data_IF_466900772432
#
_entry.id   IF_466900772432
#
_cell.length_a   1.000
_cell.length_b   1.000
_cell.length_c   1.000
_cell.angle_alpha   90.00
_cell.angle_beta   90.00
_cell.angle_gamma   90.00
#
_symmetry.space_group_name_H-M   'P 1'
#
loop_
_entity.id
_entity.type
_entity.pdbx_description
1 polymer ?
#
# COMPACT_ATOMS: atom_id res chain seq x y z
N UNK A 1 8.77 -5.99 21.77
CA UNK A 1 7.98 -6.31 20.67
C UNK A 1 7.59 -7.75 20.25
N UNK A 2 8.91 -9.04 19.99
CA UNK A 2 8.66 -10.20 19.98
C UNK A 2 8.00 -11.02 20.89
N UNK A 3 7.89 -10.75 22.21
CA UNK A 3 6.77 -10.99 23.15
C UNK A 3 5.88 -10.46 23.60
N UNK A 4 5.24 -9.93 22.86
CA UNK A 4 4.07 -9.29 22.51
C UNK A 4 3.22 -9.86 21.15
N UNK A 5 4.23 -10.36 20.40
CA UNK A 5 3.66 -11.02 19.13
C UNK A 5 3.54 -12.58 19.49
N UNK A 6 4.20 -12.70 20.67
CA UNK A 6 4.04 -14.39 20.96
C UNK A 6 2.36 -14.76 21.70
N UNK A 7 2.36 -13.12 22.83
CA UNK A 7 0.94 -13.68 23.36
C UNK A 7 -0.14 -13.15 22.23
N UNK A 8 -0.20 -12.78 21.14
CA UNK A 8 -0.67 -12.61 19.98
C UNK A 8 -0.71 -13.67 19.09
N UNK A 9 -0.38 -14.93 19.23
CA UNK A 9 0.21 -16.26 18.87
C UNK A 9 0.46 -15.82 17.15
N UNK A 10 0.91 -14.64 16.95
CA UNK A 10 1.30 -14.43 15.46
C UNK A 10 2.18 -15.54 14.64
N UNK A 11 1.68 -15.93 13.50
CA UNK A 11 2.55 -17.21 13.42
C UNK A 11 3.16 -16.71 11.43
N UNK A 12 2.95 -15.13 11.08
CA UNK A 12 3.48 -14.61 10.22
C UNK A 12 3.46 -13.17 9.95
N UNK A 13 4.37 -12.72 9.31
CA UNK A 13 4.30 -11.37 8.87
C UNK A 13 4.74 -11.10 7.55
N UNK A 14 3.85 -10.01 6.86
CA UNK A 14 4.53 -9.63 5.84
C UNK A 14 5.36 -8.50 6.03
N UNK A 15 6.48 -8.55 5.28
CA UNK A 15 7.34 -7.52 5.80
C UNK A 15 7.42 -6.45 4.09
N UNK A 16 6.55 -7.03 3.01
CA UNK A 16 6.41 -5.80 2.43
C UNK A 16 5.72 -4.72 2.72
N UNK A 17 6.44 -3.65 3.02
CA UNK A 17 5.99 -2.39 3.38
C UNK A 17 6.79 -1.05 2.89
N UNK A 18 6.41 0.01 2.56
CA UNK A 18 7.51 1.70 2.73
C UNK A 18 8.40 1.76 3.72
N UNK A 19 8.59 0.94 4.98
CA UNK A 19 9.10 1.18 6.21
C UNK A 19 9.95 0.12 6.18
N UNK A 20 10.25 -0.55 5.71
CA UNK A 20 11.31 -2.03 6.20
C UNK A 20 12.30 -1.59 5.66
N UNK A 21 13.13 -0.60 5.45
CA UNK A 21 14.64 0.04 5.60
C UNK A 21 14.19 1.57 6.62
N UNK A 22 13.89 2.10 7.31
CA UNK A 22 13.64 2.80 7.76
C UNK A 22 14.82 3.20 8.63
N UNK A 23 15.64 1.94 8.91
CA UNK A 23 16.68 1.41 10.27
C UNK A 23 17.96 1.07 9.12
N UNK A 24 17.78 1.55 7.55
CA UNK A 24 18.62 0.71 6.43
C UNK A 24 18.36 -0.97 6.84
N UNK A 25 19.02 -1.02 5.59
CA UNK A 25 19.80 -2.74 5.38
C UNK A 25 19.82 -3.66 7.17
N UNK A 26 20.37 -3.09 7.97
CA UNK A 26 20.98 -3.38 9.44
C UNK A 26 19.60 -3.62 10.03
N UNK A 27 18.55 -2.64 9.97
CA UNK A 27 17.26 -2.60 10.73
C UNK A 27 16.74 -3.94 9.94
N UNK A 28 16.51 -3.83 8.56
CA UNK A 28 15.53 -5.14 8.19
C UNK A 28 16.60 -6.41 8.26
N UNK A 29 17.91 -6.89 8.31
CA UNK A 29 18.44 -7.86 8.63
C UNK A 29 18.48 -8.50 10.72
N UNK A 30 18.06 -7.28 11.32
CA UNK A 30 17.89 -7.12 12.20
C UNK A 30 16.42 -8.21 13.00
N UNK A 31 15.66 -7.26 11.85
CA UNK A 31 14.29 -7.96 12.05
C UNK A 31 13.88 -9.12 11.72
N UNK A 32 14.71 -9.52 10.44
CA UNK A 32 14.68 -10.59 10.07
C UNK A 32 15.20 -11.83 10.96
N UNK A 33 16.47 -11.53 11.80
CA UNK A 33 16.99 -12.28 12.46
C UNK A 33 16.34 -12.73 13.81
N UNK A 34 15.48 -11.52 14.82
CA UNK A 34 14.80 -12.04 15.14
C UNK A 34 13.65 -12.68 15.01
N UNK A 35 12.41 -12.66 13.76
CA UNK A 35 11.95 -13.19 13.86
C UNK A 35 12.26 -14.63 13.31
N UNK A 36 13.31 -15.34 12.91
CA UNK A 36 13.88 -16.26 12.91
C UNK A 36 14.34 -17.18 14.22
N UNK A 37 14.68 -16.73 15.00
CA UNK A 37 15.03 -16.83 16.34
C UNK A 37 13.62 -16.84 17.14
N UNK A 38 12.62 -16.30 16.80
CA UNK A 38 11.39 -16.51 17.60
C UNK A 38 10.22 -17.63 16.61
N UNK A 39 10.73 -18.40 15.62
CA UNK A 39 10.34 -19.06 14.76
C UNK A 39 9.00 -19.10 14.23
N UNK A 40 9.04 -17.75 13.94
CA UNK A 40 7.90 -16.49 13.25
C UNK A 40 8.03 -16.81 11.80
N UNK A 41 7.04 -16.87 11.06
CA UNK A 41 7.20 -16.90 9.60
C UNK A 41 7.28 -15.37 9.00
N UNK A 42 7.56 -15.47 7.53
CA UNK A 42 7.76 -14.14 6.80
C UNK A 42 8.02 -14.19 5.89
N UNK A 43 7.55 -13.15 5.17
CA UNK A 43 8.06 -13.20 3.61
C UNK A 43 7.67 -11.32 2.86
N UNK A 44 8.18 -11.07 1.51
CA UNK A 44 7.18 -9.81 1.46
C UNK A 44 8.88 -8.56 1.41
N UNK A 45 9.74 -9.43 2.47
CA UNK A 45 11.41 -8.73 2.27
C UNK A 45 12.63 -9.50 2.25
N UNK A 46 13.71 -9.02 2.20
CA UNK A 46 14.68 -9.97 1.93
C UNK A 46 16.26 -9.24 1.39
N UNK A 47 16.95 -9.90 1.81
CA UNK A 47 18.55 -9.47 1.34
C UNK A 47 18.93 -9.67 0.13
N UNK A 48 17.60 -9.81 -0.60
CA UNK A 48 17.88 -9.53 -2.26
C UNK A 48 16.89 -9.41 -3.04
N UNK A 49 16.68 -9.23 -4.21
CA UNK A 49 14.94 -9.44 -4.84
C UNK A 49 14.39 -10.70 -4.66
N UNK A 50 15.57 -11.53 -5.04
CA UNK A 50 15.34 -13.53 -4.92
C UNK A 50 14.76 -13.65 -3.86
N UNK A 51 15.13 -13.00 -2.73
CA UNK A 51 14.74 -13.29 -1.25
C UNK A 51 13.38 -13.13 -0.65
N UNK A 52 12.93 -11.14 -1.62
CA UNK A 52 11.91 -10.78 -1.01
C UNK A 52 10.61 -10.73 -1.79
N UNK A 53 10.90 -11.70 -2.92
CA UNK A 53 9.94 -11.91 -4.14
C UNK A 53 9.38 -13.39 -3.71
N UNK A 54 10.03 -14.28 -2.88
CA UNK A 54 9.58 -15.85 -2.55
C UNK A 54 8.57 -15.77 -1.87
N UNK A 55 7.00 -16.31 -2.23
CA UNK A 55 5.89 -16.38 -1.27
C UNK A 55 6.24 -16.70 -0.15
N UNK A 56 5.38 -17.16 0.73
CA UNK A 56 5.47 -18.36 2.10
C UNK A 56 4.30 -19.38 1.37
N UNK A 57 4.50 -20.86 1.95
CA UNK A 57 3.47 -22.02 1.58
C UNK A 57 3.18 -22.65 3.15
N UNK A 58 1.97 -22.54 3.18
CA UNK A 58 1.75 -23.41 4.47
C UNK A 58 0.19 -24.16 4.39
N UNK A 59 0.25 -24.86 5.10
CA UNK A 59 -1.09 -26.14 5.67
C UNK A 59 -1.72 -25.40 6.80
N UNK A 60 -3.06 -25.64 6.28
CA UNK A 60 -4.26 -25.31 7.17
C UNK A 60 -5.16 -26.58 7.01
N UNK A 61 -5.78 -27.00 7.97
CA UNK A 61 -5.80 -28.59 7.92
C UNK A 61 -5.73 -29.11 6.36
N UNK A 62 -6.52 -29.25 5.64
CA UNK A 62 -6.55 -29.91 4.22
C UNK A 62 -6.34 -29.15 3.13
N UNK A 63 -6.23 -27.51 3.38
CA UNK A 63 -5.91 -26.87 2.32
C UNK A 63 -4.39 -26.12 2.33
N UNK A 64 -3.86 -26.02 1.31
CA UNK A 64 -2.19 -25.73 1.02
C UNK A 64 -2.35 -24.08 0.40
N UNK A 65 -1.93 -23.29 1.49
CA UNK A 65 -2.47 -21.95 1.37
C UNK A 65 -0.96 -21.20 1.21
N UNK A 66 -0.90 -20.44 -0.19
CA UNK A 66 0.08 -19.41 -0.36
C UNK A 66 -0.31 -18.20 -0.34
N UNK A 67 0.75 -17.44 0.34
CA UNK A 67 1.01 -16.15 0.62
C UNK A 67 2.08 -15.61 -0.24
N UNK A 68 1.50 -14.44 -1.06
CA UNK A 68 2.04 -13.53 -1.75
C UNK A 68 2.06 -11.99 -1.27
N UNK A 69 3.48 -11.42 -1.20
CA UNK A 69 3.63 -10.35 -0.09
C UNK A 69 4.29 -9.13 -0.70
N UNK A 70 3.55 -8.21 -1.84
CA UNK A 70 4.82 -7.32 -2.41
C UNK A 70 4.48 -5.57 -2.06
N UNK A 71 5.05 -5.16 -2.82
CA UNK A 71 4.40 -3.37 -1.98
C UNK A 71 4.48 -2.44 -3.37
N UNK A 72 4.34 -1.53 -3.39
CA UNK A 72 4.57 -0.52 -4.22
C UNK A 72 5.61 -0.11 -4.48
N UNK A 73 6.44 0.89 -5.70
CA UNK A 73 7.39 1.45 -5.99
C UNK A 73 7.91 2.70 -4.57
N UNK A 74 7.99 2.33 -3.29
CA UNK A 74 8.66 3.91 -2.50
C UNK A 74 10.45 3.51 -2.30
N UNK A 75 10.85 3.93 -1.29
CA UNK A 75 12.18 3.79 -0.73
C UNK A 75 12.84 2.61 -0.32
N UNK A 76 11.80 2.18 0.24
CA UNK A 76 12.51 0.42 0.73
C UNK A 76 12.15 -0.83 0.08
N UNK A 77 12.44 -0.30 -1.19
CA UNK A 77 12.16 -1.83 -2.31
C UNK A 77 13.79 -2.51 -2.57
N UNK A 78 13.47 -4.07 -2.30
CA UNK A 78 14.64 -4.35 -2.94
C UNK A 78 15.11 -4.20 -4.48
N UNK A 79 16.31 -4.43 -4.43
CA UNK A 79 16.88 -4.32 -5.94
C UNK A 79 17.93 -5.56 -6.27
N UNK A 80 18.75 -5.09 -7.31
CA UNK A 80 19.10 -6.48 -7.91
C UNK A 80 20.67 -6.77 -6.98
N UNK A 81 20.82 -5.57 -6.39
CA UNK A 81 22.24 -5.58 -5.65
C UNK A 81 22.11 -4.78 -3.77
N UNK A 82 20.95 -5.15 -3.46
CA UNK A 82 20.39 -4.86 -2.21
C UNK A 82 18.96 -5.25 -1.69
N UNK A 83 18.91 -5.69 -0.58
CA UNK A 83 17.77 -5.88 0.05
C UNK A 83 16.32 -5.29 0.19
N UNK A 84 15.50 -5.10 0.78
CA UNK A 84 14.46 -4.54 0.71
C UNK A 84 13.16 -5.19 0.61
N UNK A 85 12.04 -4.17 0.57
CA UNK A 85 10.48 -5.23 -0.10
C UNK A 85 10.57 -5.77 -1.31
N UNK A 86 9.60 -6.63 -1.51
CA UNK A 86 9.76 -7.02 -2.61
C UNK A 86 8.58 -6.10 -3.63
N UNK A 87 8.94 -5.93 -4.58
CA UNK A 87 8.16 -4.43 -5.61
C UNK A 87 7.02 -5.23 -6.11
N UNK A 88 6.00 -4.37 -6.48
CA UNK A 88 4.68 -5.31 -7.03
C UNK A 88 5.51 -4.79 -8.65
N UNK A 89 5.90 -5.27 -9.22
CA UNK A 89 6.61 -5.38 -10.97
C UNK A 89 4.96 -6.22 -11.50
N UNK A 90 4.25 -5.29 -12.29
CA UNK A 90 3.26 -5.96 -12.98
C UNK A 90 3.73 -7.03 -14.33
N UNK A 91 4.84 -6.71 -14.51
CA UNK A 91 5.85 -7.83 -15.63
C UNK A 91 6.19 -9.05 -14.66
N UNK A 92 6.56 -9.23 -13.05
CA UNK A 92 6.93 -9.80 -12.70
C UNK A 92 5.84 -10.60 -11.47
N UNK A 93 5.32 -9.98 -10.95
CA UNK A 93 4.48 -10.23 -9.97
C UNK A 93 3.46 -11.00 -10.06
N UNK A 94 2.71 -10.71 -11.13
CA UNK A 94 1.56 -11.47 -11.91
C UNK A 94 1.94 -13.02 -12.41
N UNK A 95 3.22 -12.73 -12.69
CA UNK A 95 3.95 -14.51 -13.49
C UNK A 95 4.20 -15.29 -11.86
N UNK A 96 4.80 -14.72 -10.53
CA UNK A 96 4.87 -15.32 -9.56
C UNK A 96 2.99 -15.81 -9.24
N UNK A 97 2.06 -14.67 -9.26
CA UNK A 97 0.99 -15.05 -8.18
C UNK A 97 0.36 -16.97 -9.54
N UNK A 98 0.64 -16.23 -10.53
CA UNK A 98 0.19 -17.92 -11.38
C UNK A 98 1.10 -18.82 -10.90
N UNK A 99 2.36 -19.04 -11.03
CA UNK A 99 2.97 -19.82 -10.52
C UNK A 99 2.41 -20.26 -9.33
N UNK A 100 2.39 -19.44 -8.41
CA UNK A 100 2.22 -19.72 -7.01
C UNK A 100 0.92 -20.84 -7.36
N UNK A 101 -0.11 -20.29 -7.43
CA UNK A 101 -1.26 -21.27 -7.68
C UNK A 101 -1.23 -22.36 -8.11
N UNK A 102 -0.35 -22.34 -8.93
CA UNK A 102 -0.32 -23.82 -9.18
C UNK A 102 0.46 -24.51 -8.82
N UNK A 103 0.57 -24.39 -7.35
CA UNK A 103 1.30 -25.34 -6.70
C UNK A 103 0.54 -25.54 -4.72
N UNK A 104 -0.40 -24.61 -5.02
CA UNK A 104 -1.55 -24.40 -3.48
C UNK A 104 -2.83 -24.25 -3.97
N UNK A 105 -3.68 -25.00 -3.30
CA UNK A 105 -5.32 -24.59 -3.58
C UNK A 105 -5.60 -23.16 -3.04
N UNK A 106 -5.22 -22.43 -2.41
CA UNK A 106 -6.03 -21.02 -1.93
C UNK A 106 -3.98 -19.84 -1.85
N UNK A 107 -4.39 -19.12 -2.70
CA UNK A 107 -3.79 -17.97 -2.63
C UNK A 107 -3.90 -16.87 -2.85
N UNK A 108 -3.10 -16.18 -0.87
CA UNK A 108 -3.62 -14.85 -0.59
C UNK A 108 -2.68 -14.23 -1.20
N UNK A 109 -3.06 -13.00 -1.62
CA UNK A 109 -2.18 -11.48 -1.57
C UNK A 109 -2.22 -10.24 -0.93
N UNK A 110 -0.79 -10.46 -0.40
CA UNK A 110 -0.44 -8.79 1.08
C UNK A 110 -0.16 -7.84 0.48
N UNK A 111 -1.12 -7.03 -0.49
CA UNK A 111 -0.17 -6.19 -1.55
C UNK A 111 -0.67 -4.88 -0.49
N UNK A 112 1.04 -4.52 -0.06
CA UNK A 112 1.36 -2.76 0.52
C UNK A 112 1.34 -1.76 -0.08
N UNK A 113 0.23 -1.57 -0.96
CA UNK A 113 -0.08 -0.12 -2.45
C UNK A 113 -1.65 0.52 -1.71
N UNK A 114 -1.91 1.27 -2.92
CA UNK A 114 -3.00 2.58 -3.11
C UNK A 114 -2.64 3.66 -1.70
N UNK A 115 -3.08 4.74 -2.00
CA UNK A 115 -3.18 6.06 -1.65
C UNK A 115 -3.14 6.31 0.05
N UNK A 116 -2.96 6.64 0.90
CA UNK A 116 -2.72 6.83 2.22
C UNK A 116 -3.93 7.86 2.32
N UNK A 117 -4.89 7.58 3.60
CA UNK A 117 -5.91 8.57 3.64
C UNK A 117 -7.22 8.59 3.08
N UNK A 118 -7.08 7.75 1.51
CA UNK A 118 -8.23 7.21 0.34
C UNK A 118 -8.57 6.28 0.39
N UNK A 119 -9.86 6.13 0.96
CA UNK A 119 -10.88 4.99 1.14
C UNK A 119 -11.43 4.09 0.09
N UNK A 120 -11.29 4.39 -1.30
CA UNK A 120 -11.43 3.92 -2.84
C UNK A 120 -9.89 3.22 -3.15
N UNK A 121 -10.27 2.32 -3.56
CA UNK A 121 -9.13 1.95 -4.77
C UNK A 121 -8.98 3.19 -6.18
N UNK A 122 -7.86 3.46 -6.54
CA UNK A 122 -7.43 4.24 -7.58
C UNK A 122 -8.25 3.32 -8.74
N UNK A 123 -8.57 4.15 -9.80
CA UNK A 123 -8.94 3.05 -11.24
C UNK A 123 -7.83 2.15 -11.50
N UNK A 124 -6.72 2.63 -11.11
CA UNK A 124 -5.40 1.76 -11.72
C UNK A 124 -4.88 0.41 -10.71
N UNK A 125 -5.23 0.89 -9.32
CA UNK A 125 -5.07 -0.16 -8.32
C UNK A 125 -6.64 -1.25 -8.32
N UNK A 126 -7.26 -0.63 -8.70
CA UNK A 126 -8.63 -1.65 -9.17
C UNK A 126 -8.17 -2.72 -10.18
N UNK A 127 -7.72 -1.90 -11.29
CA UNK A 127 -6.97 -3.04 -12.34
C UNK A 127 -6.44 -4.34 -11.63
N UNK A 128 -5.21 -3.50 -11.04
CA UNK A 128 -4.00 -4.31 -10.42
C UNK A 128 -4.84 -5.64 -9.90
N UNK A 129 -5.30 -5.22 -8.87
CA UNK A 129 -5.91 -6.40 -7.88
C UNK A 129 -7.10 -6.87 -8.84
N UNK A 130 -7.78 -6.86 -9.67
CA UNK A 130 -8.21 -7.83 -10.47
C UNK A 130 -7.68 -8.61 -11.22
N UNK A 131 -6.18 -7.69 -12.17
CA UNK A 131 -5.45 -9.06 -12.70
C UNK A 131 -5.09 -9.66 -11.77
N UNK A 132 -4.67 -9.62 -10.51
CA UNK A 132 -4.03 -10.42 -9.52
C UNK A 132 -5.39 -11.54 -9.39
N UNK A 133 -6.60 -11.37 -9.98
CA UNK A 133 -7.58 -12.29 -9.40
C UNK A 133 -7.50 -12.80 -10.44
N UNK A 134 -7.52 -12.60 -11.68
CA UNK A 134 -6.74 -12.92 -13.07
C UNK A 134 -6.45 -14.51 -13.10
N UNK A 135 -4.85 -14.12 -12.46
CA UNK A 135 -3.96 -14.93 -12.67
C UNK A 135 -3.61 -15.84 -11.03
N UNK A 136 -5.24 -15.94 -10.44
CA UNK A 136 -4.73 -16.72 -9.41
C UNK A 136 -5.34 -16.48 -7.82
N UNK A 137 -5.03 -15.78 -7.67
CA UNK A 137 -5.53 -14.76 -6.06
C UNK A 137 -7.18 -14.89 -5.94
N UNK A 138 -6.98 -15.45 -4.60
CA UNK A 138 -8.47 -15.94 -4.07
C UNK A 138 -8.70 -14.78 -3.06
N UNK A 139 -7.61 -14.63 -2.68
CA UNK A 139 -7.68 -12.95 -1.35
C UNK A 139 -6.88 -11.95 -1.89
N UNK A 140 -7.15 -10.74 -2.00
CA UNK A 140 -5.93 -9.66 -2.11
C UNK A 140 -6.43 -8.60 -1.35
N UNK A 141 -5.46 -8.32 -0.45
CA UNK A 141 -6.30 -7.47 1.10
C UNK A 141 -4.96 -6.67 0.94
N UNK A 142 -5.16 -5.42 0.01
CA UNK A 142 -4.69 -3.77 -0.13
C UNK A 142 -4.12 -3.62 1.82
N UNK A 143 -3.05 -2.87 1.73
CA UNK A 143 -2.67 -2.48 2.65
C UNK A 143 -2.23 -0.76 2.36
N UNK A 144 -1.56 -0.38 3.28
CA UNK A 144 -1.00 1.28 3.50
C UNK A 144 -1.89 2.43 3.44
N UNK A 145 -3.20 2.34 3.14
CA UNK A 145 -4.09 3.49 3.41
C UNK A 145 -4.24 3.93 4.73
N UNK A 146 -3.84 3.07 5.64
CA UNK A 146 -4.33 3.46 6.91
C UNK A 146 -5.69 3.32 7.23
N UNK A 147 -6.78 3.12 6.14
CA UNK A 147 -7.90 3.24 7.22
C UNK A 147 -8.63 2.11 6.01
N UNK A 148 -10.26 1.67 6.32
CA UNK A 148 -11.02 0.73 6.06
C UNK A 148 -11.36 1.37 4.88
N UNK A 149 -11.11 0.60 3.52
CA UNK A 149 -11.38 1.04 2.31
C UNK A 149 -13.00 -0.01 2.09
N UNK A 150 -12.87 -0.69 1.08
CA UNK A 150 -14.40 -1.47 1.06
C UNK A 150 -13.69 -2.49 -0.19
N UNK A 151 -14.49 -3.49 -0.51
CA UNK A 151 -14.04 -4.69 -0.81
C UNK A 151 -15.12 -4.92 -2.51
N UNK A 152 -14.45 -6.13 -2.94
CA UNK A 152 -15.10 -6.58 -4.27
C UNK A 152 -14.91 -7.65 -4.26
N UNK A 153 -15.98 -8.51 -4.71
CA UNK A 153 -16.12 -9.52 -5.44
C UNK A 153 -16.10 -9.39 -6.87
N UNK A 154 -14.58 -9.99 -7.17
CA UNK A 154 -14.07 -10.12 -8.86
C UNK A 154 -14.00 -11.57 -8.94
N UNK A 155 -14.52 -12.07 -10.00
CA UNK A 155 -14.61 -13.32 -10.46
C UNK A 155 -14.57 -14.46 -9.29
N UNK A 156 -13.93 -15.01 -9.13
CA UNK A 156 -13.63 -16.19 -8.12
C UNK A 156 -12.87 -15.73 -6.68
N UNK A 157 -12.39 -14.80 -6.83
CA UNK A 157 -11.60 -14.09 -5.82
C UNK A 157 -12.23 -12.79 -5.03
N UNK A 158 -11.56 -12.30 -3.85
CA UNK A 158 -12.60 -11.31 -3.03
C UNK A 158 -11.04 -10.46 -3.08
N UNK A 159 -11.26 -9.07 -3.15
CA UNK A 159 -10.37 -8.11 -2.91
C UNK A 159 -10.71 -6.81 -2.16
N UNK A 160 -9.71 -6.68 -1.07
CA UNK A 160 -9.60 -6.08 0.07
C UNK A 160 -9.45 -4.23 -0.11
N UNK A 161 -9.82 -3.41 -0.31
CA UNK A 161 -9.07 -2.10 -0.88
C UNK A 161 -9.12 -1.33 0.48
N UNK A 162 -8.48 -1.84 1.53
CA UNK A 162 -8.22 -1.15 2.85
C UNK A 162 -8.44 -1.83 4.36
N UNK A 163 -7.33 -2.37 4.76
CA UNK A 163 -7.51 -3.20 6.05
C UNK A 163 -7.93 -2.39 7.30
N UNK A 164 -6.82 -0.99 7.18
CA UNK A 164 -6.89 -0.36 8.40
C UNK A 164 -5.85 -0.97 9.01
N UNK A 165 -5.35 0.43 10.18
CA UNK A 165 -4.58 0.29 11.15
C UNK A 165 -4.57 -0.84 12.49
N UNK A 166 -3.41 -2.05 12.87
CA UNK A 166 -4.00 -2.76 13.95
C UNK A 166 -3.26 -1.37 15.20
N UNK A 167 -2.43 -1.64 15.09
CA UNK A 167 -1.52 -0.57 16.67
C UNK A 167 -0.49 0.40 16.11
N UNK A 168 -0.99 1.35 14.95
CA UNK A 168 -0.34 2.36 14.82
C UNK A 168 -0.65 3.99 15.27
N UNK A 169 0.78 4.56 15.73
CA UNK A 169 0.18 5.75 15.84
C UNK A 169 0.18 6.89 15.03
N UNK A 170 -0.24 7.76 14.74
CA UNK A 170 -0.07 8.83 13.28
C UNK A 170 -0.92 10.07 13.44
N UNK A 171 -2.43 9.67 13.73
CA UNK A 171 -3.29 10.43 13.68
C UNK A 171 -4.64 9.61 14.84
N UNK A 172 -5.60 11.06 15.19
CA UNK A 172 -6.34 11.42 15.52
C UNK A 172 -7.53 10.95 15.34
N UNK A 173 -7.96 10.94 13.83
CA UNK A 173 -8.56 10.48 13.10
C UNK A 173 -9.30 9.11 13.60
N UNK A 174 -11.19 8.92 13.19
CA UNK A 174 -11.44 8.23 13.57
C UNK A 174 -11.48 7.27 12.49
N UNK A 175 -10.94 7.38 11.61
CA UNK A 175 -10.95 6.40 10.25
C UNK A 175 -9.22 5.52 10.30
N UNK A 176 -8.14 6.68 10.91
CA UNK A 176 -7.31 6.02 11.55
C UNK A 176 -6.58 4.24 12.21
N UNK A 177 -7.91 5.09 13.32
CA UNK A 177 -8.33 4.04 14.76
C UNK A 177 -9.19 3.00 14.79
N UNK A 178 -9.54 2.81 13.06
CA UNK A 178 -10.22 1.77 12.99
C UNK A 178 -9.54 0.94 11.65
N UNK A 179 -10.31 -0.64 12.17
CA UNK A 179 -9.58 -1.66 11.07
C UNK A 179 -10.28 -2.43 10.71
N UNK A 180 -10.20 -3.38 10.36
CA UNK A 180 -10.71 -5.01 10.16
C UNK A 180 -9.73 -6.09 10.40
N UNK A 181 -9.61 -6.92 11.74
CA UNK A 181 -9.70 -8.12 11.39
C UNK A 181 -10.08 -9.23 10.80
N UNK A 182 -9.43 -9.79 9.61
CA UNK A 182 -10.23 -10.33 8.44
C UNK A 182 -9.90 -11.88 9.37
N UNK A 183 -11.13 -12.70 9.61
CA UNK A 183 -10.73 -13.93 9.18
C UNK A 183 -11.37 -15.01 7.88
N UNK A 184 -10.48 -15.50 7.68
CA UNK A 184 -10.79 -16.80 7.10
C UNK A 184 -11.35 -18.36 6.89
N UNK A 185 -12.62 -18.42 7.34
CA UNK A 185 -13.37 -19.39 7.84
C UNK A 185 -13.19 -20.76 6.55
N UNK A 186 -12.57 -21.51 7.16
CA UNK A 186 -12.26 -22.90 5.54
C UNK A 186 -13.63 -23.65 6.19
N UNK A 187 -14.23 -24.38 5.79
CA UNK A 187 -15.14 -25.61 5.81
C UNK A 187 -14.84 -26.58 5.08
N UNK A 188 -15.15 -27.83 6.08
CA UNK A 188 -14.65 -29.37 5.44
C UNK A 188 -14.38 -29.47 4.06
N UNK A 189 -15.15 -28.65 2.91
CA UNK A 189 -14.79 -28.97 1.62
C UNK A 189 -13.76 -27.57 0.94
N UNK A 190 -13.29 -27.22 1.79
CA UNK A 190 -12.20 -26.63 1.64
C UNK A 190 -13.13 -25.06 0.70
N UNK A 191 -14.06 -24.66 1.17
CA UNK A 191 -14.32 -23.45 0.87
C UNK A 191 -14.11 -22.58 1.82
N UNK A 192 -13.64 -21.49 1.12
CA UNK A 192 -13.18 -20.04 1.60
C UNK A 192 -13.80 -19.25 2.02
N UNK A 193 -14.88 -18.83 3.48
CA UNK A 193 -15.71 -17.53 3.46
C UNK A 193 -14.66 -16.38 4.14
N UNK A 194 -14.76 -14.96 4.24
CA UNK A 194 -14.48 -14.08 4.47
C UNK A 194 -15.63 -13.56 5.90
N UNK A 195 -15.06 -13.19 7.16
CA UNK A 195 -15.64 -12.52 7.94
C UNK A 195 -14.82 -11.18 8.31
N UNK A 196 -15.90 -10.34 8.66
CA UNK A 196 -14.82 -8.86 9.27
C UNK A 196 -14.87 -8.68 10.48
N UNK A 197 -14.40 -8.31 11.32
CA UNK A 197 -14.55 -8.02 12.31
C UNK A 197 -13.74 -6.87 13.08
N UNK A 198 -14.57 -6.00 13.12
CA UNK A 198 -14.02 -4.63 13.49
C UNK A 198 -13.66 -4.30 14.24
N UNK A 199 -11.96 -3.54 14.30
CA UNK A 199 -11.40 -3.06 15.73
C UNK A 199 -11.40 -1.97 15.66
N UNK A 200 -11.18 -1.25 16.87
CA UNK A 200 -10.92 0.07 17.11
C UNK A 200 -9.56 0.10 18.08
N UNK A 201 -8.42 1.12 17.90
CA UNK A 201 -7.44 1.36 18.43
C UNK A 201 -8.00 2.76 19.84
N UNK A 202 -7.54 1.86 21.02
CA UNK A 202 -7.73 2.69 22.09
C UNK A 202 -6.26 2.34 22.82
N UNK A 203 -5.86 3.93 22.96
CA UNK A 203 -4.63 4.30 23.55
C UNK A 203 -3.55 3.09 23.03
N UNK A 204 -2.71 2.16 23.45
CA UNK A 204 -1.94 1.46 23.44
C UNK A 204 -2.50 0.09 23.44
N UNK A 205 -3.86 -0.06 23.05
CA UNK A 205 -4.26 -1.78 22.63
C UNK A 205 -5.38 -1.41 21.42
N UNK A 206 -6.16 -2.56 21.05
CA UNK A 206 -7.41 -2.60 20.19
C UNK A 206 -8.19 -3.74 21.24
N UNK A 207 -9.25 -3.19 20.42
CA UNK A 207 -10.75 -3.76 21.02
C UNK A 207 -11.47 -3.98 19.94
N UNK A 208 -12.06 -5.23 20.05
CA UNK A 208 -13.34 -5.11 19.29
C UNK A 208 -14.25 -3.64 19.45
N UNK A 209 -14.73 -3.44 18.18
CA UNK A 209 -16.01 -2.52 18.12
C UNK A 209 -17.47 -2.80 18.43
N UNK A 210 -17.77 -2.06 19.53
CA UNK A 210 -18.78 -2.22 20.05
C UNK A 210 -20.39 -2.24 18.99
N UNK A 211 -21.85 -2.66 19.05
CA UNK A 211 -22.50 -2.62 18.29
C UNK A 211 -22.97 -1.79 17.20
N UNK A 212 -22.84 -0.26 18.33
CA UNK A 212 -23.14 0.92 17.21
C UNK A 212 -21.70 1.18 16.89
N UNK A 213 -20.68 1.15 16.86
CA UNK A 213 -19.79 1.43 16.11
C UNK A 213 -19.16 0.46 15.27
N UNK A 214 -19.39 -1.14 14.94
CA UNK A 214 -19.51 -2.10 14.30
C UNK A 214 -21.17 -1.58 12.95
N UNK A 215 -22.05 -1.19 13.17
CA UNK A 215 -23.16 -0.85 12.76
C UNK A 215 -22.83 0.39 11.80
N UNK A 216 -21.55 1.61 12.17
CA UNK A 216 -21.40 2.52 11.34
C UNK A 216 -20.01 2.22 10.63
N UNK A 217 -19.29 1.02 11.00
CA UNK A 217 -18.34 0.68 10.25
C UNK A 217 -18.76 -0.23 8.81
N UNK A 218 -19.60 -1.29 8.97
CA UNK A 218 -20.30 -1.82 8.03
C UNK A 218 -21.06 -0.96 6.34
N UNK A 219 -21.91 -0.14 7.52
CA UNK A 219 -22.53 0.90 6.71
C UNK A 219 -22.02 1.90 5.48
N UNK A 220 -20.94 2.15 6.24
CA UNK A 220 -19.64 3.09 5.20
C UNK A 220 -19.12 1.90 4.59
N UNK A 221 -18.45 0.37 4.98
CA UNK A 221 -17.64 -0.10 4.32
C UNK A 221 -18.77 -0.72 2.96
N UNK A 222 -19.90 -1.05 3.26
CA UNK A 222 -20.82 -1.80 2.00
C UNK A 222 -21.25 -0.85 1.36
N UNK A 223 -21.72 0.25 1.44
CA UNK A 223 -21.39 1.61 0.89
C UNK A 223 -20.68 1.35 -0.28
N UNK A 224 -19.52 2.26 0.36
CA UNK A 224 -18.08 2.01 -0.46
C UNK A 224 -17.93 0.67 -1.23
N UNK A 225 -18.08 -0.23 -1.13
CA UNK A 225 -18.10 -1.97 -1.68
C UNK A 225 -19.32 -1.59 -3.15
N UNK A 226 -20.71 -1.27 -2.68
CA UNK A 226 -21.41 -1.07 -3.42
C UNK A 226 -21.27 0.14 -4.69
N UNK A 227 -20.78 1.38 -4.40
CA UNK A 227 -20.15 2.21 -5.19
C UNK A 227 -18.99 2.29 -6.21
N UNK A 228 -18.16 1.62 -5.72
CA UNK A 228 -16.85 0.83 -6.54
C UNK A 228 -17.43 -0.10 -7.66
N UNK A 229 -18.53 -0.98 -7.93
CA UNK A 229 -18.87 -1.61 -8.88
C UNK A 229 -19.17 -0.76 -10.24
N UNK A 230 -19.14 0.35 -10.38
CA UNK A 230 -19.26 1.34 -11.05
C UNK A 230 -18.03 1.86 -11.16
N UNK A 231 -17.33 1.45 -12.64
CA UNK A 231 -15.96 2.27 -13.13
C UNK A 231 -15.88 4.07 -12.74
N UNK A 232 -17.36 4.42 -13.35
CA UNK A 232 -17.32 5.26 -13.52
C UNK A 232 -17.15 6.64 -12.36
N UNK A 233 -17.97 5.81 -11.26
CA UNK A 233 -17.93 6.02 -9.70
C UNK A 233 -16.62 6.19 -9.10
N UNK A 234 -15.74 5.16 -9.47
CA UNK A 234 -14.37 5.08 -8.55
C UNK A 234 -13.72 6.32 -9.30
N UNK A 235 -13.71 6.69 -10.75
CA UNK A 235 -13.20 7.69 -11.43
C UNK A 235 -13.45 9.26 -10.88
N UNK A 236 -14.79 9.39 -10.69
CA UNK A 236 -15.56 10.60 -10.24
C UNK A 236 -14.73 11.01 -8.59
N UNK A 237 -14.72 9.98 -8.20
CA UNK A 237 -13.79 9.63 -6.88
C UNK A 237 -12.82 9.90 -6.80
N UNK A 238 -11.80 9.54 -7.63
CA UNK A 238 -10.21 9.91 -7.30
C UNK A 238 -9.95 11.26 -8.51
N UNK A 239 -10.91 11.53 -9.14
CA UNK A 239 -10.70 12.70 -9.65
C UNK A 239 -11.12 13.45 -8.76
N UNK A 240 -11.90 13.73 -7.43
CA UNK A 240 -12.22 14.56 -6.78
C UNK A 240 -10.78 14.70 -5.86
N UNK A 241 -10.69 13.47 -5.43
CA UNK A 241 -9.12 13.14 -4.64
C UNK A 241 -7.74 13.55 -4.97
N UNK A 242 -8.02 13.47 -6.47
CA UNK A 242 -6.63 13.91 -7.26
C UNK A 242 -6.39 15.56 -7.48
N UNK A 243 -7.65 16.15 -7.02
CA UNK A 243 -7.96 18.09 -7.02
C UNK A 243 -7.65 18.39 -6.01
N UNK A 244 -8.38 18.01 -4.74
CA UNK A 244 -7.81 18.12 -3.14
C UNK A 244 -6.05 17.85 -3.35
N UNK A 245 -5.84 16.51 -3.40
CA UNK A 245 -4.23 16.47 -3.57
C UNK A 245 -3.27 17.72 -4.21
N UNK A 246 -3.63 18.09 -5.00
CA UNK A 246 -2.57 18.54 -5.98
C UNK A 246 -1.97 19.33 -5.76
N UNK A 247 -2.61 20.73 -5.23
CA UNK A 247 -1.81 21.51 -4.36
C UNK A 247 -0.69 21.20 -3.63
N UNK A 248 -0.65 19.94 -2.40
CA UNK A 248 0.77 19.19 -2.13
C UNK A 248 1.89 18.81 -2.90
N UNK A 249 1.62 18.18 -3.79
CA UNK A 249 2.17 17.96 -5.50
C UNK A 249 2.94 19.27 -5.70
N UNK A 250 2.51 20.26 -6.27
CA UNK A 250 2.63 21.47 -6.86
C UNK A 250 3.86 22.37 -5.76
N UNK A 251 2.95 22.34 -4.60
CA UNK A 251 4.05 22.65 -3.80
C UNK A 251 5.53 22.17 -3.45
N UNK A 252 5.51 20.75 -3.64
CA UNK A 252 6.56 20.00 -3.49
C UNK A 252 7.31 20.54 -5.25
N UNK A 253 7.19 20.70 -6.01
CA UNK A 253 6.91 20.72 -7.46
C UNK A 253 8.25 22.20 -7.71
N UNK A 254 7.74 22.99 -7.23
CA UNK A 254 8.21 24.45 -6.86
C UNK A 254 9.29 24.92 -6.39
N UNK A 255 9.49 24.24 -5.74
CA UNK A 255 11.32 24.43 -5.47
C UNK A 255 10.79 25.64 -4.12
N UNK A 256 11.78 26.35 -3.69
CA UNK A 256 12.24 28.16 -3.22
C UNK A 256 12.32 28.76 -3.98
N UNK A 257 11.50 29.80 -4.44
CA UNK A 257 11.55 30.36 -5.40
C UNK A 257 12.18 30.97 -7.05
N UNK A 258 11.91 30.01 -7.36
CA UNK A 258 12.51 30.36 -8.86
C UNK A 258 11.47 30.95 -9.57
N UNK A 259 10.40 31.30 -9.14
CA UNK A 259 9.49 32.37 -10.04
C UNK A 259 9.36 33.76 -9.82
N UNK A 260 10.43 34.05 -9.15
CA UNK A 260 10.59 35.65 -9.24
C UNK A 260 11.33 36.70 -10.56
N UNK A 261 10.52 37.50 -11.27
CA UNK A 261 10.94 38.31 -12.02
C UNK A 261 12.40 38.34 -11.84
N UNK A 262 13.10 38.69 -10.73
CA UNK A 262 14.70 39.17 -10.70
C UNK A 262 15.15 37.84 -10.80
N UNK A 263 14.59 36.44 -10.67
CA UNK A 263 15.45 35.46 -10.71
C UNK A 263 15.25 35.45 -12.46
N UNK A 264 14.54 36.05 -13.35
CA UNK A 264 14.25 35.40 -14.41
C UNK A 264 15.59 36.59 -15.54
N UNK A 265 15.40 38.00 -14.79
CA UNK A 265 16.58 38.87 -15.10
C UNK A 265 17.91 38.69 -14.63
N UNK A 266 18.03 37.74 -14.15
CA UNK A 266 19.26 37.58 -13.16
C UNK A 266 20.03 36.30 -14.27
N UNK A 267 19.14 35.59 -14.31
CA UNK A 267 19.49 34.35 -15.12
C UNK A 267 20.03 35.05 -16.62
N UNK A 268 19.66 35.49 -16.98
CA UNK A 268 20.02 36.46 -18.47
C UNK A 268 21.36 37.01 -18.33
N UNK A 269 21.83 37.17 -17.28
CA UNK A 269 23.04 38.02 -16.98
C UNK A 269 24.35 36.94 -16.41
N UNK A 270 24.23 35.85 -15.91
CA UNK A 270 24.88 35.12 -15.24
C UNK A 270 24.68 33.74 -15.53
N UNK A 271 24.05 33.86 -17.02
CA UNK A 271 24.52 32.37 -17.38
C UNK A 271 23.97 30.66 -17.37
N UNK A 272 24.01 30.00 -17.71
CA UNK A 272 23.49 28.85 -17.32
C UNK A 272 23.95 27.92 -16.34
N UNK A 273 25.07 28.19 -16.15
CA UNK A 273 25.73 27.61 -14.71
C UNK A 273 25.47 28.23 -13.22
N UNK A 274 25.36 29.36 -13.78
CA UNK A 274 24.54 30.09 -12.29
C UNK A 274 22.81 29.59 -11.89
N UNK A 275 22.30 29.08 -13.53
CA UNK A 275 20.56 29.20 -13.11
C UNK A 275 20.81 27.56 -12.49
N UNK A 276 21.41 26.57 -13.19
CA UNK A 276 21.78 25.34 -12.67
C UNK A 276 21.67 25.42 -11.21
N UNK A 277 23.00 25.87 -10.86
CA UNK A 277 23.54 26.28 -9.10
C UNK A 277 22.62 26.80 -8.46
N UNK A 278 21.65 27.88 -8.90
CA UNK A 278 20.26 28.08 -8.15
C UNK A 278 19.45 27.60 -8.10
N UNK A 279 19.14 26.59 -9.06
CA UNK A 279 17.79 25.79 -8.99
C UNK A 279 18.53 24.49 -8.13
N UNK A 280 19.40 23.66 -8.02
CA UNK A 280 19.87 22.85 -7.10
C UNK A 280 19.96 23.82 -5.67
N UNK A 281 20.20 24.84 -5.67
CA UNK A 281 20.38 25.26 -4.10
C UNK A 281 18.67 25.63 -3.59
N UNK A 282 18.00 25.11 -4.43
CA UNK A 282 16.40 25.25 -3.75
C UNK A 282 15.31 24.21 -3.32
N UNK A 283 16.55 22.87 -3.79
CA UNK A 283 16.38 21.82 -3.54
C UNK A 283 17.27 20.92 -2.63
N UNK A 284 16.62 20.84 -1.08
CA UNK A 284 17.88 20.26 -0.48
C UNK A 284 17.41 18.86 -0.56
N UNK A 285 18.26 17.85 0.05
CA UNK A 285 18.16 16.35 0.27
C UNK A 285 16.74 15.91 0.26
N UNK A 286 16.02 16.68 1.28
CA UNK A 286 14.81 16.46 1.81
C UNK A 286 13.55 16.21 0.34
N UNK A 287 13.76 17.64 -0.15
CA UNK A 287 13.00 17.86 -1.07
C UNK A 287 13.33 17.29 -2.39
N UNK A 288 14.55 16.94 -2.45
CA UNK A 288 14.67 15.95 -3.48
C UNK A 288 14.11 14.31 -3.37
N UNK A 289 14.48 13.91 -2.07
CA UNK A 289 13.64 12.81 -2.03
C UNK A 289 12.33 12.02 -1.82
N UNK A 290 11.57 13.82 -1.83
CA UNK A 290 9.98 13.83 -1.91
C UNK A 290 9.81 13.89 -2.90
N UNK A 291 10.83 14.48 -4.02
CA UNK A 291 10.11 14.61 -4.93
C UNK A 291 10.29 12.93 -5.80
N UNK A 292 11.15 12.56 -5.62
CA UNK A 292 11.83 10.92 -5.88
C UNK A 292 10.86 10.34 -5.86
N UNK A 293 9.80 10.44 -4.43
CA UNK A 293 8.89 9.20 -3.72
C UNK A 293 7.76 9.57 -4.55
N UNK A 294 7.36 11.00 -5.22
CA UNK A 294 5.80 11.63 -6.50
C UNK A 294 6.39 10.51 -7.46
N UNK A 295 7.45 10.63 -7.99
CA UNK A 295 7.45 10.30 -9.08
C UNK A 295 7.58 8.53 -9.56
N UNK A 296 8.20 7.67 -8.74
CA UNK A 296 8.50 6.41 -8.65
C UNK A 296 7.27 5.58 -8.11
N UNK A 297 6.96 5.99 -6.64
CA UNK A 297 5.39 5.30 -6.24
C UNK A 297 4.17 5.55 -7.60
N UNK A 298 3.46 4.88 -8.01
CA UNK A 298 2.67 4.69 -8.62
C UNK A 298 1.31 5.32 -8.64
N UNK A 299 0.67 5.19 -7.11
CA UNK A 299 0.07 5.76 -6.14
C UNK A 299 -0.01 7.21 -6.24
N UNK A 300 1.21 8.07 -5.61
CA UNK A 300 1.42 9.19 -6.37
C UNK A 300 1.63 9.92 -7.46
N UNK A 301 2.13 9.14 -8.48
CA UNK A 301 2.35 9.29 -10.15
C UNK A 301 1.09 9.31 -10.56
N UNK A 302 0.37 8.44 -10.59
CA UNK A 302 -1.33 8.38 -10.67
C UNK A 302 -2.63 9.53 -10.34
N UNK A 303 -2.00 10.04 -8.75
CA UNK A 303 -3.08 10.83 -8.54
C UNK A 303 -2.13 12.44 -9.17
N UNK A 304 -0.93 12.45 -9.70
CA UNK A 304 -0.19 13.87 -9.89
C UNK A 304 -0.70 13.89 -11.36
N UNK A 305 -0.83 12.59 -11.97
CA UNK A 305 -1.41 13.02 -13.77
C UNK A 305 -2.95 13.31 -13.65
N UNK A 306 -3.80 12.26 -12.77
CA UNK A 306 -5.31 12.55 -12.69
C UNK A 306 -5.76 14.26 -12.05
N UNK A 307 -4.99 14.49 -11.80
CA UNK A 307 -5.16 16.43 -11.47
C UNK A 307 -4.66 17.18 -12.12
N UNK A 308 -3.93 16.73 -12.87
CA UNK A 308 -3.24 17.94 -13.60
C UNK A 308 -3.84 18.20 -14.83
N UNK A 309 -4.69 17.10 -15.36
CA UNK A 309 -5.67 16.46 -16.63
C UNK A 309 -7.04 16.95 -15.91
N UNK A 310 -7.38 17.52 -14.98
CA UNK A 310 -8.83 17.77 -14.32
C UNK A 310 -8.40 19.53 -14.55
N UNK A 311 -7.30 20.23 -13.54
CA UNK A 311 -7.24 21.37 -14.50
C UNK A 311 -6.92 22.06 -15.44
N UNK A 312 -6.54 20.88 -16.71
CA UNK A 312 -6.24 21.34 -18.11
C UNK A 312 -7.82 21.48 -18.84
N UNK A 313 -8.77 20.38 -17.94
CA UNK A 313 -9.66 20.02 -18.72
C UNK A 313 -10.82 21.07 -18.36
N UNK A 314 -10.35 21.85 -17.16
CA UNK A 314 -11.30 23.11 -16.53
C UNK A 314 -11.03 24.48 -17.59
N UNK A 315 -10.11 24.77 -17.83
CA UNK A 315 -9.06 25.54 -18.69
C UNK A 315 -9.85 25.93 -19.75
N UNK A 316 -10.17 24.86 -20.90
CA UNK A 316 -11.27 24.90 -21.58
C UNK A 316 -12.56 24.20 -21.69
#
# INVERSE_FOLDING_TARGET
MINGMNELNVDFFTLANNHILDQGEQGLLSTIKALDKAGIKYAGAGRSLFKAERPYICKYENLKIGIYCCAEHEFSIAGGNHGGANPFDPLVSLDHIFDLKSKVDYVIVLYHGGKEHYRYPSPYLQRVCRKMVDKGANLVVCQHSHCIGCEEKYGDGNIVYGQGNFLFDGSDSKYWKTAFLIELNVSPKANVSIIYHPIIKNGNAVRLANENEQKDIFKEFWKRSDEIKSDKIVQEKYDEFATEMLPVYLRALQGKHISSLWFRVLSKFLGKKFVDKSIRRNYREKEFLKLWNYFVCEAHNELIRQGMQNETKQSK
#
